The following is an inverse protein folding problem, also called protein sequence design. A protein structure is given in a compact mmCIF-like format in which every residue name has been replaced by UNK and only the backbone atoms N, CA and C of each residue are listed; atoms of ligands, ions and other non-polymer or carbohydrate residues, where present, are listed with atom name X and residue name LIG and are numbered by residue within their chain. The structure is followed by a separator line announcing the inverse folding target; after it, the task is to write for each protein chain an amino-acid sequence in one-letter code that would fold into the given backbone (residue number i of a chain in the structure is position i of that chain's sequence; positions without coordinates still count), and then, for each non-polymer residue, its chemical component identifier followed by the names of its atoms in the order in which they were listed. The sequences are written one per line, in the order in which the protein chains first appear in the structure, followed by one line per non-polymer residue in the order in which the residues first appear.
data_IF_576394875234
#
_entry.id   IF_576394875234
#
_cell.length_a   1.000
_cell.length_b   1.000
_cell.length_c   1.000
_cell.angle_alpha   90.00
_cell.angle_beta   90.00
_cell.angle_gamma   90.00
#
_symmetry.space_group_name_H-M   'P 1'
#
loop_
_entity.id
_entity.type
_entity.pdbx_description
1 polymer ?
#
# COMPACT_ATOMS: atom_id res chain seq x y z
N UNK A 1 1.20 -22.27 -11.97
CA UNK A 1 1.34 -21.63 -10.66
C UNK A 1 2.25 -20.44 -11.42
N UNK A 2 1.18 -19.25 -11.60
CA UNK A 2 1.61 -18.00 -12.18
C UNK A 2 1.99 -17.16 -11.22
N UNK A 3 3.44 -17.16 -11.34
CA UNK A 3 3.93 -15.97 -10.22
C UNK A 3 3.40 -14.51 -10.65
N UNK A 4 2.71 -13.85 -10.36
CA UNK A 4 2.23 -12.30 -10.83
C UNK A 4 3.13 -11.53 -11.03
N UNK A 5 4.39 -11.48 -12.00
CA UNK A 5 5.04 -10.48 -12.23
C UNK A 5 4.03 -9.00 -11.91
N UNK A 6 4.75 -8.10 -11.35
CA UNK A 6 4.62 -6.79 -10.82
C UNK A 6 3.70 -6.25 -12.08
N UNK A 7 2.67 -5.85 -12.44
CA UNK A 7 2.09 -5.05 -13.34
C UNK A 7 1.24 -3.89 -12.93
N UNK A 8 1.27 -3.46 -14.19
CA UNK A 8 -0.06 -2.00 -13.57
C UNK A 8 -0.93 -2.48 -13.55
N UNK A 9 -2.41 -2.47 -12.24
CA UNK A 9 -3.57 -2.17 -12.51
C UNK A 9 -4.43 -1.79 -13.31
N UNK A 10 -5.34 -1.97 -13.59
CA UNK A 10 -6.18 -1.36 -14.88
C UNK A 10 -6.86 -0.52 -13.83
N UNK A 11 -7.26 -0.39 -12.54
CA UNK A 11 -7.21 0.51 -11.99
C UNK A 11 -7.17 0.63 -10.20
N UNK A 12 -6.83 1.98 -9.98
CA UNK A 12 -6.40 1.59 -8.75
C UNK A 12 -7.32 1.43 -7.59
N UNK A 13 -7.02 0.75 -6.59
CA UNK A 13 -8.00 -0.17 -5.64
C UNK A 13 -7.66 0.10 -4.32
N UNK A 14 -6.73 1.27 -4.42
CA UNK A 14 -7.02 1.71 -2.45
C UNK A 14 -8.30 2.88 -2.77
N UNK A 15 -9.16 3.13 -2.01
CA UNK A 15 -10.38 3.61 -1.91
C UNK A 15 -10.06 5.01 -1.69
N UNK A 16 -11.25 5.79 -2.78
CA UNK A 16 -10.58 7.01 -2.46
C UNK A 16 -11.10 7.88 -1.18
N UNK A 17 -10.52 9.20 -1.20
CA UNK A 17 -10.56 9.65 0.37
C UNK A 17 -9.87 11.00 0.49
N UNK A 18 -9.86 11.91 1.22
CA UNK A 18 -9.33 13.24 1.55
C UNK A 18 -7.92 13.85 1.57
N UNK A 19 -7.06 12.70 1.74
CA UNK A 19 -6.26 13.05 1.40
C UNK A 19 -5.27 12.74 0.50
N UNK A 20 -4.96 13.99 -0.05
CA UNK A 20 -4.33 14.02 -1.23
C UNK A 20 -2.29 13.62 -1.50
N UNK A 21 -1.95 13.02 -2.87
CA UNK A 21 -0.34 12.45 -2.15
C UNK A 21 0.06 12.10 -3.69
N UNK A 22 1.05 12.95 -3.68
CA UNK A 22 1.62 12.93 -5.13
C UNK A 22 2.56 12.57 -5.54
N UNK A 23 2.22 11.59 -6.86
CA UNK A 23 3.47 10.66 -7.40
C UNK A 23 3.65 11.38 -8.78
N UNK A 24 4.74 11.92 -8.93
CA UNK A 24 5.45 12.26 -10.15
C UNK A 24 4.37 13.37 -10.39
N UNK A 25 3.89 13.79 -11.62
CA UNK A 25 2.72 14.18 -11.90
C UNK A 25 1.37 13.87 -11.71
N UNK A 26 0.96 12.87 -10.95
CA UNK A 26 -0.20 12.11 -10.72
C UNK A 26 -0.28 12.39 -9.22
N UNK A 27 -1.84 12.97 -8.92
CA UNK A 27 -2.14 13.40 -7.88
C UNK A 27 -3.26 11.49 -7.20
N UNK A 28 -2.69 11.04 -6.42
CA UNK A 28 -3.92 10.30 -5.64
C UNK A 28 -4.51 10.86 -4.32
N UNK A 29 -5.66 10.55 -4.37
CA UNK A 29 -6.46 11.03 -3.25
C UNK A 29 -6.93 9.69 -2.30
N UNK A 30 -6.28 9.36 -1.39
CA UNK A 30 -6.30 8.27 -0.18
C UNK A 30 -7.08 8.81 0.74
N UNK A 31 -7.29 7.98 1.75
CA UNK A 31 -8.17 7.91 2.79
C UNK A 31 -7.46 8.73 4.02
N UNK A 32 -8.01 9.04 4.75
CA UNK A 32 -7.78 9.75 5.94
C UNK A 32 -6.90 8.98 7.01
N UNK A 33 -5.93 9.27 7.16
CA UNK A 33 -5.16 8.19 8.39
C UNK A 33 -4.63 7.29 7.85
N UNK A 34 -4.34 7.03 6.14
CA UNK A 34 -3.78 6.38 5.37
C UNK A 34 -1.99 6.18 5.66
N UNK A 35 -0.89 5.44 6.08
CA UNK A 35 0.11 5.81 6.20
C UNK A 35 1.02 5.85 4.45
N UNK A 36 1.12 6.96 4.39
CA UNK A 36 2.19 6.69 3.81
C UNK A 36 3.56 7.05 3.44
N UNK A 37 4.07 6.67 2.71
CA UNK A 37 6.17 6.36 2.36
C UNK A 37 6.45 6.51 0.97
N UNK A 38 7.43 6.90 1.07
CA UNK A 38 8.61 7.43 -0.28
C UNK A 38 8.81 5.88 -0.23
N UNK A 39 8.43 5.32 -1.25
CA UNK A 39 9.50 4.16 -2.60
C UNK A 39 10.48 4.45 -3.12
N UNK A 40 11.37 3.29 -3.45
CA UNK A 40 12.04 3.62 -4.81
C UNK A 40 11.34 4.11 -6.02
N UNK A 41 12.41 4.80 -6.75
CA UNK A 41 12.00 5.06 -7.99
C UNK A 41 10.53 5.71 -8.47
N UNK A 42 10.50 7.00 -7.78
CA UNK A 42 9.05 7.82 -7.52
C UNK A 42 8.21 6.61 -7.12
N UNK A 43 8.07 5.79 -6.72
CA UNK A 43 6.79 5.10 -6.70
C UNK A 43 6.37 5.90 -5.09
N UNK A 44 5.07 5.15 -4.61
CA UNK A 44 4.74 5.84 -3.42
C UNK A 44 4.23 4.57 -2.39
N UNK A 45 4.20 4.43 -1.30
CA UNK A 45 3.75 3.19 -0.73
C UNK A 45 2.37 3.84 0.59
N UNK A 46 1.38 3.25 0.37
CA UNK A 46 0.42 3.70 0.87
C UNK A 46 0.15 2.42 1.62
N UNK A 47 -0.45 2.71 3.00
CA UNK A 47 -0.58 1.22 3.80
C UNK A 47 -2.40 1.97 4.47
N UNK A 48 -3.22 1.34 3.92
CA UNK A 48 -4.60 1.31 4.39
C UNK A 48 -5.28 0.06 4.53
N UNK A 49 -6.09 -0.06 5.73
CA UNK A 49 -6.66 -1.42 6.45
C UNK A 49 -5.80 -2.26 6.51
N UNK A 50 -4.38 -2.34 6.74
CA UNK A 50 -3.62 -3.52 6.78
C UNK A 50 -3.09 -3.75 5.37
N UNK A 51 -3.34 -3.17 4.17
CA UNK A 51 -2.79 -3.72 2.91
C UNK A 51 -2.02 -2.30 2.43
N UNK A 52 -0.90 -3.39 1.84
CA UNK A 52 -0.07 -1.90 1.11
C UNK A 52 -0.71 -1.93 -0.39
N UNK A 53 -0.26 -0.49 -0.76
CA UNK A 53 -0.79 0.23 -2.14
C UNK A 53 0.28 0.44 -2.47
N UNK A 54 1.07 -0.21 -4.01
CA UNK A 54 2.06 0.96 -4.54
C UNK A 54 1.94 1.99 -5.72
N UNK A 55 1.75 3.06 -5.59
CA UNK A 55 1.37 4.11 -6.63
C UNK A 55 2.33 4.48 -7.15
N UNK A 56 2.42 4.18 -8.41
CA UNK A 56 3.83 4.96 -9.48
C UNK A 56 3.02 5.85 -10.58
N UNK A 57 3.04 7.19 -10.69
CA UNK A 57 2.85 8.00 -11.87
C UNK A 57 1.69 7.73 -12.38
N UNK A 58 1.82 6.19 -13.48
CA UNK A 58 0.75 5.71 -14.35
C UNK A 58 -0.10 4.99 -13.71
N UNK A 59 -0.24 4.88 -12.30
CA UNK A 59 -1.08 3.86 -11.74
C UNK A 59 -0.89 3.48 -10.33
N UNK A 60 -1.87 2.33 -10.04
CA UNK A 60 -1.20 1.69 -8.89
C UNK A 60 -0.74 0.17 -9.49
N UNK A 61 0.56 -0.40 -8.91
CA UNK A 61 1.80 -1.52 -9.09
C UNK A 61 1.28 -2.36 -8.56
N UNK A 62 0.83 -3.84 -8.76
CA UNK A 62 0.69 -5.20 -8.54
C UNK A 62 1.60 -5.70 -7.43
N UNK A 63 1.16 -5.56 -6.17
CA UNK A 63 2.36 -6.13 -5.18
C UNK A 63 1.97 -7.79 -4.78
N UNK A 64 2.84 -8.77 -5.22
CA UNK A 64 2.50 -9.99 -4.86
C UNK A 64 2.67 -9.94 -3.14
N UNK A 65 1.49 -10.95 -2.93
CA UNK A 65 1.25 -11.11 -1.43
C UNK A 65 2.16 -11.76 -0.56
N UNK A 66 3.08 -11.91 -0.90
CA UNK A 66 4.48 -12.61 -0.34
C UNK A 66 5.36 -11.40 -0.05
N UNK A 67 4.98 -10.32 -0.82
CA UNK A 67 6.22 -9.17 -0.46
C UNK A 67 5.44 -8.21 0.26
N UNK A 68 4.37 -8.08 0.27
CA UNK A 68 3.70 -6.97 0.74
C UNK A 68 3.40 -7.05 2.26
N UNK A 69 3.53 -8.11 2.95
CA UNK A 69 4.13 -8.32 4.16
C UNK A 69 5.25 -7.76 4.74
N UNK A 70 6.21 -7.77 3.86
CA UNK A 70 7.70 -7.04 4.10
C UNK A 70 7.84 -5.74 3.94
N UNK A 71 7.48 -4.75 2.83
CA UNK A 71 6.88 -4.12 2.42
C UNK A 71 5.97 -3.18 3.90
N UNK A 72 5.01 -3.68 4.34
CA UNK A 72 4.70 -3.63 5.55
C UNK A 72 5.11 -3.28 6.87
N UNK A 73 5.77 -3.96 6.61
CA UNK A 73 7.10 -3.68 8.37
C UNK A 73 7.81 -3.02 7.79
N UNK A 74 8.38 -3.26 6.29
CA UNK A 74 10.05 -2.05 6.08
C UNK A 74 9.42 -0.67 6.53
N UNK A 75 8.36 -0.11 5.99
CA UNK A 75 7.88 1.22 5.28
C UNK A 75 7.45 1.54 6.11
N UNK A 76 6.50 0.95 7.17
CA UNK A 76 5.42 1.29 8.32
C UNK A 76 5.37 0.95 9.12
N UNK A 77 6.19 -0.28 9.96
CA UNK A 77 6.54 -0.69 11.29
C UNK A 77 5.60 -1.55 11.33
N UNK A 78 4.91 -1.74 10.52
CA UNK A 78 3.80 -2.96 10.54
C UNK A 78 4.43 -4.33 10.54
N UNK A 79 5.03 -4.91 11.53
CA UNK A 79 4.74 -6.47 11.50
C UNK A 79 3.48 -7.19 11.59
N UNK A 80 3.44 -8.37 10.82
CA UNK A 80 1.88 -8.88 10.98
C UNK A 80 1.58 -8.33 12.55
N UNK A 81 0.25 -7.98 12.60
CA UNK A 81 -0.04 -7.58 14.18
C UNK A 81 -0.47 -8.88 14.38
N UNK A 82 0.23 -9.44 15.79
CA UNK A 82 -0.54 -10.78 16.22
C UNK A 82 -1.74 -10.51 16.58
N UNK A 83 -2.17 -11.00 16.36
CA UNK A 83 -4.04 -10.75 16.71
C UNK A 83 -3.86 -10.44 18.37
N UNK A 84 -4.44 -9.41 18.47
CA UNK A 84 -5.38 -8.60 19.63
C UNK A 84 -5.48 -9.86 20.46
N UNK A 85 -4.71 -10.12 21.61
CA UNK A 85 -5.16 -11.04 22.65
C UNK A 85 -6.72 -10.57 22.82
N UNK A 86 -8.08 -11.05 22.55
CA UNK A 86 -8.99 -10.89 23.60
C UNK A 86 -9.13 -11.47 25.02
N UNK A 87 -9.29 -10.36 25.85
CA UNK A 87 -9.49 -10.33 27.11
C UNK A 87 -10.52 -11.74 27.29
N UNK A 88 -9.62 -12.73 27.70
CA UNK A 88 -10.74 -14.14 28.34
C UNK A 88 -11.14 -13.75 29.88
N UNK A 89 -11.87 -14.30 30.52
CA UNK A 89 -13.47 -13.61 30.85
C UNK A 89 -12.85 -13.06 32.02
#
# INVERSE_FOLDING_TARGET
MTGQHPRLLDAVTIPIGPQAVQVGGTTYYVPKGAGVAPGPSGLVYVLFAARVHCLGERGEISIPDRVRGVLASHYFGAGPRQQASAPTP
#
